data_IF_083454479933
#
_entry.id   IF_083454479933
#
_cell.length_a   1.000
_cell.length_b   1.000
_cell.length_c   1.000
_cell.angle_alpha   90.00
_cell.angle_beta   90.00
_cell.angle_gamma   90.00
#
_symmetry.space_group_name_H-M   'P 1'
#
loop_
_entity.id
_entity.type
_entity.pdbx_description
1 polymer ?
#
# COMPACT_ATOMS: atom_id res chain seq x y z
N UNK A 1 12.22 -3.19 0.09
CA UNK A 1 12.34 -4.48 -0.75
C UNK A 1 11.02 -5.10 -0.22
N UNK A 2 10.66 -6.42 -1.05
CA UNK A 2 9.10 -6.84 -0.73
C UNK A 2 9.90 -7.94 -0.92
N UNK A 3 8.56 -9.16 -0.57
CA UNK A 3 8.53 -10.43 -0.23
C UNK A 3 7.40 -10.46 -1.45
N UNK A 4 7.88 -11.67 -2.27
CA UNK A 4 7.24 -12.02 -3.55
C UNK A 4 7.14 -13.75 -3.86
N UNK A 5 6.42 -14.08 -3.48
CA UNK A 5 6.32 -16.00 -3.82
C UNK A 5 7.52 -16.57 -3.18
N UNK A 6 8.04 -16.07 -2.26
CA UNK A 6 9.17 -16.68 -1.42
C UNK A 6 10.56 -15.83 -1.67
N UNK A 7 9.91 -14.85 -2.72
CA UNK A 7 11.80 -14.03 -3.09
C UNK A 7 11.79 -13.02 -2.51
N UNK A 8 12.86 -12.32 -2.25
CA UNK A 8 13.21 -10.82 -1.70
C UNK A 8 13.43 -10.42 -3.08
N UNK A 9 12.70 -9.20 -3.56
CA UNK A 9 12.59 -8.24 -4.52
C UNK A 9 13.02 -6.89 -4.25
N UNK A 10 14.05 -6.07 -4.08
CA UNK A 10 14.50 -5.10 -4.22
C UNK A 10 14.15 -3.69 -5.18
N UNK A 11 13.35 -2.98 -4.44
CA UNK A 11 12.94 -2.09 -5.27
C UNK A 11 13.77 -0.92 -5.69
N UNK A 12 13.39 -0.06 -6.99
CA UNK A 12 14.45 0.91 -7.43
C UNK A 12 13.77 2.15 -6.44
N UNK A 13 14.81 3.03 -6.13
CA UNK A 13 14.50 4.38 -5.96
C UNK A 13 12.94 5.44 -6.39
N UNK A 14 12.52 5.85 -5.17
CA UNK A 14 11.43 6.84 -5.64
C UNK A 14 12.34 7.61 -6.59
N UNK A 15 11.65 8.49 -7.76
CA UNK A 15 12.08 9.54 -8.45
C UNK A 15 10.65 10.33 -8.06
N UNK A 16 11.23 12.22 -8.43
CA UNK A 16 9.96 12.82 -8.23
C UNK A 16 8.69 12.52 -9.12
N UNK A 17 8.90 12.54 -10.37
CA UNK A 17 7.64 11.82 -10.61
C UNK A 17 7.22 10.86 -10.36
N UNK A 18 7.44 9.60 -9.74
CA UNK A 18 6.62 8.92 -8.66
C UNK A 18 6.41 9.27 -7.86
N UNK A 19 6.40 9.82 -6.79
CA UNK A 19 5.78 10.33 -5.98
C UNK A 19 4.81 11.55 -6.07
N UNK A 20 4.91 12.16 -7.31
CA UNK A 20 4.13 13.33 -7.57
C UNK A 20 2.75 12.53 -7.91
N UNK A 21 3.03 11.39 -8.55
CA UNK A 21 1.92 10.08 -9.16
C UNK A 21 1.12 9.72 -7.84
N UNK A 22 2.08 9.07 -7.11
CA UNK A 22 1.23 8.79 -5.96
C UNK A 22 1.03 9.88 -4.95
N UNK A 23 1.05 10.76 -4.99
CA UNK A 23 0.92 11.66 -3.80
C UNK A 23 -0.75 12.21 -4.73
N UNK A 24 -1.32 12.49 -6.17
CA UNK A 24 -2.51 12.73 -6.60
C UNK A 24 -3.06 11.25 -6.37
N UNK A 25 -2.93 10.17 -6.59
CA UNK A 25 -4.00 9.32 -6.60
C UNK A 25 -4.32 9.18 -5.12
N UNK A 26 -3.11 9.41 -3.78
CA UNK A 26 -3.59 9.59 -2.51
C UNK A 26 -4.49 10.42 -2.41
N UNK A 27 -4.66 11.69 -2.91
CA UNK A 27 -5.13 13.49 -2.51
C UNK A 27 -6.66 12.37 -3.34
N UNK A 28 -6.64 11.92 -4.45
CA UNK A 28 -8.07 11.53 -5.21
C UNK A 28 -9.06 10.34 -4.41
N UNK A 29 -8.08 9.44 -3.97
CA UNK A 29 -9.13 8.46 -3.41
C UNK A 29 -9.69 9.05 -2.02
N UNK A 30 -8.46 9.50 -1.16
CA UNK A 30 -8.88 9.86 0.51
C UNK A 30 -10.31 10.97 0.59
N UNK A 31 -10.37 11.32 -1.23
CA UNK A 31 -11.84 12.47 -1.13
C UNK A 31 -12.97 11.39 -1.47
N UNK A 32 -12.39 10.65 -2.51
CA UNK A 32 -13.66 9.88 -3.04
C UNK A 32 -14.59 8.82 -2.44
N UNK A 33 -13.41 8.18 -1.31
CA UNK A 33 -13.87 6.61 -0.21
C UNK A 33 -14.54 7.43 0.47
N UNK A 34 -15.70 6.80 0.81
CA UNK A 34 -16.36 7.06 2.19
C UNK A 34 -15.78 6.24 3.42
N UNK A 35 -16.47 6.55 4.66
CA UNK A 35 -15.41 6.06 5.54
C UNK A 35 -14.93 4.64 5.73
N UNK A 36 -16.00 3.38 5.10
CA UNK A 36 -15.48 2.21 4.70
C UNK A 36 -14.32 2.00 4.14
N UNK A 37 -13.37 2.80 4.04
CA UNK A 37 -12.21 2.51 3.08
C UNK A 37 -11.05 2.72 3.73
N UNK A 38 -9.93 2.54 3.78
CA UNK A 38 -8.40 3.05 4.19
C UNK A 38 -7.89 2.95 2.91
N UNK A 39 -6.75 4.40 2.48
CA UNK A 39 -6.42 4.80 1.53
C UNK A 39 -5.09 4.27 2.44
N UNK A 40 -4.26 3.17 1.74
CA UNK A 40 -2.82 2.72 2.52
C UNK A 40 -1.54 2.98 1.19
N UNK A 41 -0.79 3.88 1.81
CA UNK A 41 0.00 4.18 0.44
C UNK A 41 2.02 3.38 1.07
N UNK A 42 2.33 3.20 0.04
CA UNK A 42 3.54 2.15 0.09
C UNK A 42 3.98 1.90 1.53
N UNK A 43 2.99 1.02 1.52
CA UNK A 43 2.93 0.25 3.10
C UNK A 43 3.20 -1.37 2.52
N UNK A 44 3.72 -2.19 3.36
CA UNK A 44 3.39 -3.97 3.39
C UNK A 44 2.21 -4.44 3.48
N UNK A 45 1.39 -4.97 2.43
CA UNK A 45 0.01 -5.61 2.80
C UNK A 45 0.48 -7.84 2.21
N UNK A 46 0.48 -8.05 3.73
CA UNK A 46 0.43 -9.78 3.27
C UNK A 46 -0.59 -10.46 2.44
N UNK A 47 -0.34 -10.72 1.62
CA UNK A 47 -0.87 -11.68 0.93
C UNK A 47 -1.25 -12.77 1.07
N UNK A 48 0.11 -13.70 1.67
CA UNK A 48 0.18 -15.12 2.03
C UNK A 48 1.42 -15.12 2.94
N UNK A 49 1.53 -16.21 3.45
CA UNK A 49 3.08 -16.38 4.56
C UNK A 49 4.07 -16.00 3.69
N UNK A 50 4.37 -16.58 2.59
CA UNK A 50 5.17 -15.69 1.24
C UNK A 50 5.31 -14.83 0.20
N UNK A 51 4.08 -13.88 0.73
CA UNK A 51 4.02 -12.61 -0.39
C UNK A 51 3.60 -11.54 0.62
N UNK A 52 4.11 -10.54 0.79
CA UNK A 52 4.26 -9.49 1.27
C UNK A 52 4.60 -8.19 0.42
N UNK A 53 4.34 -7.68 -0.68
CA UNK A 53 4.18 -6.78 -1.46
C UNK A 53 4.43 -5.33 -1.04
N UNK A 54 4.59 -4.40 -1.04
CA UNK A 54 4.75 -2.87 -0.75
C UNK A 54 4.22 -2.19 -1.90
N UNK A 55 2.63 -2.21 -2.22
CA UNK A 55 2.04 -1.47 -3.24
C UNK A 55 2.44 0.12 -2.92
N UNK A 56 2.31 1.19 -4.05
CA UNK A 56 2.34 2.19 -4.04
C UNK A 56 1.00 3.24 -3.50
N UNK A 57 -0.17 2.31 -3.53
CA UNK A 57 -1.06 2.84 -3.65
C UNK A 57 -1.88 1.26 -3.60
N UNK A 58 -2.93 1.33 -2.60
CA UNK A 58 -3.81 0.30 -1.80
C UNK A 58 -5.24 0.98 -1.66
N UNK A 59 -6.54 0.03 -2.19
CA UNK A 59 -7.52 0.61 -1.03
C UNK A 59 -7.76 -0.35 -0.15
N UNK A 60 -7.83 -0.54 1.05
CA UNK A 60 -8.33 -1.34 1.97
C UNK A 60 -9.83 -1.34 2.97
N UNK A 61 -10.40 -2.56 2.79
CA UNK A 61 -11.49 -2.26 3.49
C UNK A 61 -11.54 -1.84 4.87
N UNK A 62 -11.89 -0.85 5.66
CA UNK A 62 -12.51 -0.31 6.90
C UNK A 62 -12.22 -1.10 7.77
N UNK A 63 -10.86 -1.63 8.63
CA UNK A 63 -11.12 -2.28 10.23
C UNK A 63 -10.58 -0.89 11.28
N UNK A 64 -11.42 -1.38 12.09
CA UNK A 64 -11.44 -0.32 13.68
C UNK A 64 -9.75 -0.29 14.28
N UNK A 65 -8.70 -1.51 13.74
CA UNK A 65 -7.73 -1.23 14.37
C UNK A 65 -6.35 -1.26 12.97
N UNK A 66 -7.03 -0.20 11.84
CA UNK A 66 -6.29 -0.05 11.15
C UNK A 66 -4.71 -0.87 10.25
N UNK A 67 -5.13 -1.62 10.35
CA UNK A 67 -4.41 -3.65 10.26
C UNK A 67 -3.17 -3.38 11.30
N UNK A 68 -3.42 -2.56 12.26
CA UNK A 68 -2.38 -2.76 13.08
C UNK A 68 -1.87 -4.10 13.67
N UNK A 69 -2.91 -5.49 13.76
CA UNK A 69 -2.74 -6.68 14.18
C UNK A 69 -2.31 -7.56 13.51
N UNK A 70 -2.61 -7.42 11.73
CA UNK A 70 -2.28 -8.19 10.35
C UNK A 70 -2.38 -7.27 9.18
N UNK A 71 -1.18 -6.85 9.02
CA UNK A 71 -0.52 -6.47 8.00
C UNK A 71 -0.76 -6.94 6.27
#
# INVERSE_FOLDING_TARGET
>A
MELIEGELVTMSPIGSRHAGVVDRLNHLFSRRTGEGIIVRVQNPLRLSPHSEPQPDVALLRYRPDFYASAH
#
